data_IF_133957059350
#
_entry.id   IF_133957059350
#
_cell.length_a   1.000
_cell.length_b   1.000
_cell.length_c   1.000
_cell.angle_alpha   90.00
_cell.angle_beta   90.00
_cell.angle_gamma   90.00
#
_symmetry.space_group_name_H-M   'P 1'
#
loop_
_entity.id
_entity.type
_entity.pdbx_description
1 polymer ?
#
# COMPACT_ATOMS: atom_id res chain seq x y z
N UNK A 1 3.26 -5.99 -13.66
CA UNK A 1 3.30 -4.91 -13.68
C UNK A 1 4.07 -3.84 -12.38
N UNK A 2 3.64 -4.27 -11.54
CA UNK A 2 4.33 -3.45 -10.29
C UNK A 2 5.25 -3.01 -10.36
N UNK A 3 6.57 -3.79 -10.80
CA UNK A 3 7.80 -3.78 -11.02
C UNK A 3 7.88 -3.09 -11.57
N UNK A 4 7.18 -2.91 -13.06
CA UNK A 4 7.60 -1.55 -13.90
C UNK A 4 7.14 -0.39 -13.56
N UNK A 5 6.43 -0.49 -12.31
CA UNK A 5 5.56 0.57 -12.22
C UNK A 5 7.03 1.05 -11.27
N UNK A 6 7.15 0.30 -10.21
CA UNK A 6 8.29 1.21 -9.42
C UNK A 6 9.33 1.09 -9.94
N UNK A 7 10.04 0.85 -11.13
CA UNK A 7 10.80 1.03 -11.82
C UNK A 7 10.78 2.69 -12.55
N UNK A 8 9.72 2.58 -13.26
CA UNK A 8 9.60 4.01 -13.91
C UNK A 8 9.53 4.92 -13.47
N UNK A 9 8.38 4.86 -12.71
CA UNK A 9 7.57 5.93 -11.76
C UNK A 9 8.84 6.32 -10.29
N UNK A 10 8.50 5.51 -9.85
CA UNK A 10 9.19 5.75 -8.35
C UNK A 10 10.78 5.59 -8.63
N UNK A 11 11.20 5.68 -9.69
CA UNK A 11 12.76 5.51 -9.55
C UNK A 11 13.95 4.63 -9.17
N UNK A 12 12.92 2.71 -8.69
CA UNK A 12 13.95 2.30 -8.07
C UNK A 12 14.79 1.54 -8.96
N UNK A 13 15.64 0.67 -8.84
CA UNK A 13 16.60 0.25 -9.78
C UNK A 13 16.49 -1.51 -9.48
N UNK A 14 15.34 -1.91 -10.04
CA UNK A 14 15.21 -3.25 -9.59
C UNK A 14 15.58 -4.19 -10.93
N UNK A 15 16.01 -3.44 -11.49
CA UNK A 15 16.08 -4.36 -13.19
C UNK A 15 16.51 -5.62 -12.61
N UNK A 16 18.22 -5.59 -11.94
CA UNK A 16 18.81 -6.61 -11.75
C UNK A 16 18.67 -7.53 -11.01
N UNK A 17 17.56 -7.17 -10.26
CA UNK A 17 17.38 -7.99 -8.95
C UNK A 17 15.95 -9.39 -9.33
N UNK A 18 16.73 -10.34 -8.70
CA UNK A 18 15.36 -11.06 -9.28
C UNK A 18 14.61 -11.56 -7.70
N UNK A 19 13.45 -10.83 -8.00
CA UNK A 19 11.95 -10.71 -6.94
C UNK A 19 11.40 -12.00 -7.30
N UNK A 20 11.26 -12.37 -5.88
CA UNK A 20 10.26 -13.66 -5.18
C UNK A 20 9.42 -13.16 -4.75
N UNK A 21 8.15 -13.70 -4.76
CA UNK A 21 6.75 -12.86 -4.04
C UNK A 21 6.14 -13.86 -3.07
N UNK A 22 6.05 -13.80 -2.39
CA UNK A 22 4.67 -15.08 -1.83
C UNK A 22 3.42 -14.17 -0.90
N UNK A 23 2.43 -14.97 -1.32
CA UNK A 23 0.97 -14.73 -0.36
C UNK A 23 1.01 -15.53 1.06
N UNK A 24 0.95 -15.21 1.95
CA UNK A 24 0.84 -15.71 3.21
C UNK A 24 -0.59 -16.91 3.69
N UNK A 25 -0.21 -18.02 4.18
CA UNK A 25 -1.25 -18.46 4.25
C UNK A 25 -2.25 -19.55 2.85
N UNK A 26 -1.11 -19.31 1.70
CA UNK A 26 -1.63 -19.79 0.54
C UNK A 26 -3.04 -19.24 0.09
N UNK A 27 -3.70 -17.88 0.38
CA UNK A 27 -4.37 -17.02 -0.30
C UNK A 27 -3.95 -16.47 -1.62
N UNK A 28 -5.05 -16.81 -2.69
CA UNK A 28 -4.56 -16.27 -3.99
C UNK A 28 -5.18 -14.53 -3.83
N UNK A 29 -4.10 -13.89 -3.89
CA UNK A 29 -4.88 -12.11 -4.72
C UNK A 29 -5.11 -12.10 -6.22
N UNK A 30 -6.29 -11.73 -6.19
CA UNK A 30 -7.50 -12.02 -7.50
C UNK A 30 -7.58 -10.51 -7.52
N UNK A 31 -7.26 -9.41 -6.40
CA UNK A 31 -8.35 -7.62 -6.54
C UNK A 31 -6.88 -7.06 -6.52
N UNK A 32 -7.29 -5.80 -7.39
CA UNK A 32 -6.62 -4.53 -7.14
C UNK A 32 -5.39 -4.01 -6.07
N UNK A 33 -7.11 -4.46 -5.24
CA UNK A 33 -6.61 -3.42 -3.50
C UNK A 33 -5.19 -3.69 -3.21
N UNK A 34 -4.52 -4.96 -3.40
CA UNK A 34 -3.59 -5.35 -3.03
C UNK A 34 -2.22 -4.95 -3.34
N UNK A 35 -2.13 -4.37 -4.47
CA UNK A 35 -1.49 -3.83 -5.62
C UNK A 35 -0.33 -2.81 -4.80
N UNK A 36 -0.65 -1.97 -4.01
CA UNK A 36 -0.08 -1.00 -3.12
C UNK A 36 0.51 -2.07 -1.91
N UNK A 37 0.11 -2.91 -1.31
CA UNK A 37 0.19 -3.83 -0.35
C UNK A 37 1.48 -4.77 -0.96
N UNK A 38 1.78 -5.52 -2.41
CA UNK A 38 2.82 -5.81 -2.82
C UNK A 38 3.93 -4.74 -3.17
N UNK A 39 3.39 -3.47 -3.81
CA UNK A 39 4.37 -2.55 -4.00
C UNK A 39 4.93 -2.38 -2.71
N UNK A 40 4.84 -2.20 -1.72
CA UNK A 40 4.86 -1.65 -0.74
C UNK A 40 6.15 -3.09 -0.05
N UNK A 41 5.97 -3.97 -0.19
CA UNK A 41 6.51 -5.57 0.19
C UNK A 41 8.27 -5.51 -0.70
N UNK A 42 7.81 -5.01 -1.96
CA UNK A 42 9.00 -4.83 -2.81
C UNK A 42 10.14 -3.78 -2.44
N UNK A 43 9.62 -2.76 -2.18
CA UNK A 43 10.30 -1.64 -1.85
C UNK A 43 10.48 -1.89 -0.37
N UNK A 44 10.22 -2.70 0.58
CA UNK A 44 10.58 -2.86 1.97
C UNK A 44 11.98 -3.49 1.54
N UNK A 45 11.43 -5.16 0.81
CA UNK A 45 12.71 -5.73 0.82
C UNK A 45 13.97 -5.28 -0.03
N UNK A 46 13.85 -4.25 -1.12
CA UNK A 46 14.82 -3.82 -1.69
C UNK A 46 15.92 -2.79 -1.36
N UNK A 47 14.58 -1.53 0.08
CA UNK A 47 15.19 -0.78 0.46
C UNK A 47 16.10 -0.92 1.86
N UNK A 48 16.00 -2.19 2.14
CA UNK A 48 16.09 -3.23 3.18
C UNK A 48 15.65 -2.25 4.43
N UNK A 49 14.50 -2.08 4.44
CA UNK A 49 13.53 -1.14 5.67
C UNK A 49 12.35 -1.96 6.21
N UNK A 50 12.21 -2.70 6.63
CA UNK A 50 10.95 -3.27 7.56
C UNK A 50 10.07 -2.17 8.15
N UNK A 51 9.18 -2.73 7.14
CA UNK A 51 7.63 -2.01 8.01
C UNK A 51 7.17 -2.02 9.13
N UNK A 52 7.19 -1.14 9.62
CA UNK A 52 6.20 -1.19 11.33
C UNK A 52 5.31 -1.90 11.33
N UNK A 53 5.30 -2.76 12.70
CA UNK A 53 3.86 -3.53 12.38
C UNK A 53 2.68 -2.98 12.94
N UNK A 54 1.78 -3.46 12.49
CA UNK A 54 0.49 -2.68 12.75
C UNK A 54 0.23 -1.55 11.31
N UNK A 55 0.86 -1.56 10.77
CA UNK A 55 0.65 -0.91 9.11
C UNK A 55 0.29 -2.06 7.98
N UNK A 56 -0.85 -1.25 7.70
CA UNK A 56 -1.68 -1.56 6.36
C UNK A 56 -1.93 -1.27 4.82
N UNK A 57 -2.04 -1.37 4.22
CA UNK A 57 -1.94 -1.05 2.52
C UNK A 57 -3.06 -1.08 1.93
N UNK A 58 -3.71 -0.30 1.25
CA UNK A 58 -5.05 -0.21 0.46
C UNK A 58 -5.16 0.54 -0.87
N UNK A 59 -4.79 -0.19 -2.13
CA UNK A 59 -4.85 0.74 -3.06
C UNK A 59 -4.61 -0.29 -4.70
N UNK A 60 -5.32 0.22 -5.73
CA UNK A 60 -4.67 -0.15 -6.97
C UNK A 60 -3.27 0.40 -7.46
N UNK A 61 -2.76 0.37 -7.42
CA UNK A 61 -1.28 0.95 -8.51
C UNK A 61 -1.86 1.21 -9.85
N UNK A 62 -1.63 2.66 -10.40
CA UNK A 62 -2.12 2.74 -11.81
C UNK A 62 -0.98 2.70 -12.53
N UNK A 63 -0.75 2.88 -14.01
CA UNK A 63 0.89 2.28 -14.78
C UNK A 63 1.20 4.03 -14.67
N UNK A 64 0.47 5.08 -14.31
CA UNK A 64 1.35 6.42 -14.38
C UNK A 64 1.67 6.26 -12.70
N UNK A 65 1.63 5.81 -12.08
CA UNK A 65 2.52 5.22 -10.92
C UNK A 65 1.67 6.10 -9.91
N UNK A 66 0.24 6.82 -10.06
CA UNK A 66 -0.57 7.29 -9.30
C UNK A 66 -1.49 5.83 -8.20
N UNK A 67 -2.06 6.34 -7.25
CA UNK A 67 -2.61 5.61 -6.46
C UNK A 67 -4.48 5.89 -6.79
N UNK A 68 -5.39 4.29 -7.05
CA UNK A 68 -6.82 4.55 -7.32
C UNK A 68 -7.27 3.78 -6.67
N UNK A 69 -8.72 4.35 -5.94
CA UNK A 69 -9.57 4.11 -5.23
C UNK A 69 -9.75 2.48 -5.23
N UNK A 70 -10.23 1.33 -4.25
CA UNK A 70 -10.93 -0.01 -4.77
C UNK A 70 -12.05 0.40 -4.10
N UNK A 71 -13.19 -0.79 -4.38
CA UNK A 71 -14.20 -0.84 -3.81
C UNK A 71 -14.86 -1.03 -2.12
N UNK A 72 -15.64 -0.68 -1.75
CA UNK A 72 -15.86 -0.96 -0.35
C UNK A 72 -14.51 -0.52 0.51
N UNK A 73 -13.72 0.93 0.47
CA UNK A 73 -12.91 1.36 1.02
C UNK A 73 -12.82 1.44 2.62
N UNK A 74 -14.35 1.89 3.14
CA UNK A 74 -14.68 1.94 4.29
C UNK A 74 -14.88 0.33 5.56
N UNK A 75 -15.01 -0.44 4.81
CA UNK A 75 -15.39 -1.80 5.15
C UNK A 75 -14.30 -2.30 4.88
N UNK A 76 -12.79 -2.15 4.34
CA UNK A 76 -11.64 -2.66 4.52
C UNK A 76 -10.93 -2.21 5.67
N UNK A 77 -10.96 -0.63 5.75
CA UNK A 77 -10.66 0.04 6.85
C UNK A 77 -11.01 -0.45 8.19
N UNK A 78 -12.22 -0.71 8.08
CA UNK A 78 -12.88 -0.63 9.71
C UNK A 78 -12.50 -2.26 9.90
N UNK A 79 -12.39 -3.32 8.75
CA UNK A 79 -11.51 -4.69 9.36
C UNK A 79 -10.48 -4.70 9.72
N UNK A 80 -9.58 -3.63 8.92
CA UNK A 80 -8.51 -3.28 9.53
C UNK A 80 -8.35 -2.77 11.36
N UNK A 81 -9.05 -1.92 11.60
CA UNK A 81 -8.54 -1.27 13.00
C UNK A 81 -9.42 -2.50 13.96
N UNK A 82 -10.58 -3.24 13.39
CA UNK A 82 -10.93 -4.51 14.15
C UNK A 82 -9.87 -5.39 14.65
N UNK A 83 -9.06 -5.60 13.54
CA UNK A 83 -8.18 -6.19 13.66
C UNK A 83 -6.74 -6.17 14.46
N UNK A 84 -6.72 -4.92 15.04
CA UNK A 84 -5.65 -3.94 15.54
C UNK A 84 -4.44 -2.99 14.92
N UNK A 85 -4.89 -3.36 13.33
CA UNK A 85 -4.09 -2.39 12.86
C UNK A 85 -4.25 -0.78 13.45
N UNK A 86 -3.25 0.27 13.25
CA UNK A 86 -2.83 0.99 13.86
C UNK A 86 -2.97 2.25 12.63
N UNK A 87 -2.48 2.17 11.34
CA UNK A 87 -2.15 2.65 10.47
C UNK A 87 -2.84 2.13 9.20
N UNK A 88 -3.14 3.01 8.10
CA UNK A 88 -3.88 2.67 7.08
C UNK A 88 -3.38 3.95 5.96
N UNK A 89 -2.58 2.81 5.09
CA UNK A 89 -1.91 3.82 3.53
C UNK A 89 -2.71 3.66 2.56
N UNK A 90 -3.71 4.72 2.10
CA UNK A 90 -4.89 4.36 1.08
C UNK A 90 -4.24 5.07 0.17
N UNK A 91 -5.05 5.37 -1.11
CA UNK A 91 -5.25 6.30 -2.49
C UNK A 91 -5.52 7.76 -1.51
N UNK A 92 -5.30 8.57 -1.76
CA UNK A 92 -5.31 9.99 -1.36
C UNK A 92 -6.75 10.49 -1.68
N UNK A 93 -7.76 9.93 -2.63
CA UNK A 93 -9.02 9.85 -3.00
C UNK A 93 -9.95 9.43 -1.73
N UNK A 94 -9.38 8.51 -1.24
CA UNK A 94 -10.16 7.97 -0.58
C UNK A 94 -10.18 8.84 0.99
N UNK A 95 -9.47 9.51 1.63
CA UNK A 95 -9.51 10.06 2.24
C UNK A 95 -10.93 10.25 2.64
N UNK A 96 -11.60 11.53 2.10
CA UNK A 96 -12.75 12.21 1.77
C UNK A 96 -13.72 11.07 2.16
N UNK A 97 -14.16 9.62 1.60
CA UNK A 97 -14.69 8.71 1.90
C UNK A 97 -14.63 8.42 3.50
N UNK A 98 -13.70 8.08 4.11
CA UNK A 98 -13.10 7.55 5.33
C UNK A 98 -13.27 8.37 6.61
N UNK A 99 -13.32 9.69 6.02
CA UNK A 99 -13.44 10.49 7.13
C UNK A 99 -14.84 10.85 8.23
N UNK A 100 -15.76 10.84 7.30
CA UNK A 100 -16.77 10.52 7.41
C UNK A 100 -17.56 9.19 8.87
N UNK A 101 -16.24 8.27 8.86
CA UNK A 101 -16.21 7.32 8.99
C UNK A 101 -15.47 7.23 10.81
N UNK A 102 -16.07 6.53 11.95
CA UNK A 102 -14.53 6.61 13.14
C UNK A 102 -14.45 5.22 12.93
N UNK A 103 -13.10 5.10 13.02
CA UNK A 103 -12.38 4.02 12.73
C UNK A 103 -11.61 3.67 14.48
N UNK A 104 -11.66 4.88 15.36
CA UNK A 104 -10.79 4.63 16.56
C UNK A 104 -9.53 5.35 16.45
N UNK A 105 -8.84 5.06 17.21
CA UNK A 105 -7.02 4.96 16.86
C UNK A 105 -6.25 5.02 15.45
N UNK A 106 -7.14 4.27 14.58
CA UNK A 106 -6.63 3.89 13.52
C UNK A 106 -6.30 5.17 12.55
N UNK A 107 -4.85 5.47 12.57
CA UNK A 107 -4.55 6.39 11.73
C UNK A 107 -4.56 6.32 10.29
N UNK A 108 -5.29 7.16 9.13
CA UNK A 108 -5.29 6.94 7.65
C UNK A 108 -4.47 8.11 7.09
N UNK A 109 -3.96 7.52 6.31
CA UNK A 109 -2.79 8.56 5.59
C UNK A 109 -2.86 8.29 4.01
N UNK A 110 -3.50 9.23 3.44
CA UNK A 110 -3.37 9.22 2.32
C UNK A 110 -2.59 9.24 0.92
N UNK A 111 -1.75 8.56 -0.08
CA UNK A 111 -1.04 8.91 -0.45
C UNK A 111 -1.10 9.03 -2.52
N UNK A 112 -0.72 10.00 -2.92
CA UNK A 112 -1.26 10.08 -4.66
C UNK A 112 -0.50 9.39 -5.23
N UNK A 113 0.48 8.93 -4.81
CA UNK A 113 1.35 8.31 -5.55
C UNK A 113 2.58 7.04 -5.02
N UNK A 114 3.61 6.31 -6.11
CA UNK A 114 4.02 5.39 -5.09
C UNK A 114 5.25 6.21 -4.06
N UNK A 115 5.72 7.38 -4.96
CA UNK A 115 6.55 8.21 -4.51
C UNK A 115 6.56 8.99 -2.98
N UNK A 116 5.10 9.14 -2.56
CA UNK A 116 4.04 9.29 -2.08
C UNK A 116 4.89 8.27 -0.67
N UNK A 117 3.77 7.35 -1.13
CA UNK A 117 4.02 6.01 -0.16
C UNK A 117 5.44 6.31 0.46
N UNK A 118 6.64 5.95 -0.65
CA UNK A 118 8.19 5.44 -0.35
C UNK A 118 8.57 6.51 1.06
N UNK A 119 8.31 8.24 0.54
CA UNK A 119 8.43 8.79 1.00
C UNK A 119 8.01 8.79 2.90
N UNK A 120 6.65 8.29 2.74
CA UNK A 120 6.32 8.60 4.08
C UNK A 120 6.22 7.24 4.92
N UNK A 121 6.99 6.27 4.17
CA UNK A 121 6.76 5.06 4.99
C UNK A 121 8.37 4.64 5.15
N UNK A 122 9.13 5.24 4.11
CA UNK A 122 10.75 4.58 4.48
C UNK A 122 11.61 5.34 4.89
N UNK A 123 11.47 7.15 3.99
CA UNK A 123 12.03 7.63 4.34
C UNK A 123 11.99 8.74 5.63
N UNK A 124 13.02 7.93 6.53
CA UNK A 124 12.91 8.42 8.41
C UNK A 124 14.21 8.50 9.16
#
# INVERSE_FOLDING_TARGET
>A
MIISVLVKQAGLKLQENAIFLNVVSGVTLSETAGDLGVAAAICSSFLEFPIPSGIAFIGEVGLGGELRTVPRMEKRVNTLAKLGYRTCIVPKSAEKVLEASDFGDMMIIGCRNLKEVINKVFVT
#
